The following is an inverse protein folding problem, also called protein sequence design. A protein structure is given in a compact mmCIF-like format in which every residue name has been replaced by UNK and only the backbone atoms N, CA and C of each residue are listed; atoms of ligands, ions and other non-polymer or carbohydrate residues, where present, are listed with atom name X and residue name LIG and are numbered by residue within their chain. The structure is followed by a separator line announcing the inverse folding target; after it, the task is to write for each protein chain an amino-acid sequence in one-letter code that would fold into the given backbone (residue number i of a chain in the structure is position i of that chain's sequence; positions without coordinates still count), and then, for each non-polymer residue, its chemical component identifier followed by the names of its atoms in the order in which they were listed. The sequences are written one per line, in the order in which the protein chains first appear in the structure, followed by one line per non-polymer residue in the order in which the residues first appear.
data_IF_622989030531
#
_entry.id   IF_622989030531
#
_cell.length_a   1.000
_cell.length_b   1.000
_cell.length_c   1.000
_cell.angle_alpha   90.00
_cell.angle_beta   90.00
_cell.angle_gamma   90.00
#
_symmetry.space_group_name_H-M   'P 1'
#
loop_
_entity.id
_entity.type
_entity.pdbx_description
1 polymer ?
#
# COMPACT_ATOMS: atom_id res chain seq x y z
N UNK A 1 12.38 -16.11 6.27
CA UNK A 1 10.74 -15.77 7.00
C UNK A 1 10.53 -14.02 6.74
N UNK A 2 11.84 -12.99 6.63
CA UNK A 2 11.46 -12.13 6.59
C UNK A 2 11.28 -11.65 5.12
N UNK A 3 11.94 -12.42 4.14
CA UNK A 3 11.79 -11.67 2.34
C UNK A 3 10.52 -12.51 2.04
N UNK A 4 10.27 -13.85 2.97
CA UNK A 4 8.14 -14.32 3.02
C UNK A 4 7.17 -13.16 3.34
N UNK A 5 7.70 -12.60 4.14
CA UNK A 5 6.69 -11.52 4.82
C UNK A 5 6.44 -10.37 3.51
N UNK A 6 7.49 -9.84 3.20
CA UNK A 6 8.17 -8.92 2.10
C UNK A 6 7.14 -9.03 0.64
N UNK A 7 7.05 -10.35 0.56
CA UNK A 7 6.68 -10.91 -0.92
C UNK A 7 4.36 -10.79 -0.19
N UNK A 8 4.18 -10.99 0.84
CA UNK A 8 2.79 -11.22 1.06
C UNK A 8 2.38 -9.59 1.49
N UNK A 9 3.14 -8.81 1.73
CA UNK A 9 2.90 -6.95 1.89
C UNK A 9 2.69 -6.66 0.31
N UNK A 10 3.56 -7.05 -0.37
CA UNK A 10 3.34 -6.60 -1.83
C UNK A 10 2.30 -6.85 -2.26
N UNK A 11 2.40 -8.60 -2.37
CA UNK A 11 0.78 -9.00 -2.97
C UNK A 11 -0.96 -8.21 -2.47
N UNK A 12 -0.55 -7.69 -0.95
CA UNK A 12 -1.49 -7.18 -0.66
C UNK A 12 -1.53 -5.84 -0.60
N UNK A 13 -0.26 -4.83 -0.92
CA UNK A 13 -0.37 -3.55 -1.31
C UNK A 13 -1.37 -3.72 -2.97
N UNK A 14 -0.83 -4.94 -4.07
CA UNK A 14 -1.58 -4.98 -5.03
C UNK A 14 -3.07 -5.35 -5.08
N UNK A 15 -3.49 -5.98 -4.07
CA UNK A 15 -4.56 -5.73 -4.05
C UNK A 15 -5.69 -4.92 -3.22
N UNK A 16 -4.99 -4.65 -2.74
CA UNK A 16 -5.60 -3.38 -2.13
C UNK A 16 -5.75 -1.73 -3.37
N UNK A 17 -4.58 -1.73 -4.06
CA UNK A 17 -4.75 -0.41 -4.95
C UNK A 17 -5.77 -1.35 -5.91
N UNK A 18 -6.01 -2.33 -6.50
CA UNK A 18 -7.00 -2.85 -7.62
C UNK A 18 -8.24 -2.74 -7.00
N UNK A 19 -8.48 -2.63 -5.84
CA UNK A 19 -9.70 -2.20 -4.91
C UNK A 19 -9.67 -0.47 -5.19
N UNK A 20 -8.94 -0.02 -5.01
CA UNK A 20 -8.92 1.23 -5.15
C UNK A 20 -9.33 2.05 -6.74
N UNK A 21 -9.34 1.09 -7.64
CA UNK A 21 -9.49 1.44 -8.59
C UNK A 21 -10.66 0.80 -9.50
N UNK A 22 -11.11 -0.27 -8.85
CA UNK A 22 -12.43 -0.55 -8.81
C UNK A 22 -13.74 0.43 -8.82
N UNK A 23 -12.85 0.99 -7.64
CA UNK A 23 -14.16 1.99 -7.19
C UNK A 23 -14.15 3.47 -8.12
N UNK A 24 -12.89 4.04 -8.92
CA UNK A 24 -12.60 5.04 -9.71
C UNK A 24 -13.35 4.34 -11.11
N UNK A 25 -13.65 3.19 -11.25
CA UNK A 25 -14.82 2.34 -12.53
C UNK A 25 -16.02 2.70 -11.87
N UNK A 26 -16.44 2.43 -10.72
CA UNK A 26 -17.88 2.32 -10.17
C UNK A 26 -17.96 4.30 -10.28
N UNK A 27 -17.05 5.17 -9.45
CA UNK A 27 -17.33 6.30 -9.65
C UNK A 27 -17.94 6.56 -11.25
N UNK A 28 -16.98 6.92 -12.25
CA UNK A 28 -17.27 7.37 -13.57
C UNK A 28 -18.25 6.88 -13.81
N UNK A 29 -19.05 5.34 -13.39
CA UNK A 29 -20.16 4.89 -13.95
C UNK A 29 -21.45 5.92 -13.37
N UNK A 30 -21.23 6.10 -11.95
CA UNK A 30 -22.30 6.75 -11.38
C UNK A 30 -22.46 8.51 -11.74
N UNK A 31 -21.23 9.27 -12.29
CA UNK A 31 -20.97 10.38 -12.72
C UNK A 31 -21.62 10.46 -13.81
N UNK A 32 -21.60 9.75 -14.91
CA UNK A 32 -22.04 9.83 -16.30
C UNK A 32 -24.01 9.43 -16.23
N UNK A 33 -24.46 8.52 -15.25
CA UNK A 33 -26.05 8.68 -14.51
C UNK A 33 -26.22 10.07 -14.28
N UNK A 34 -25.46 10.13 -13.41
CA UNK A 34 -25.89 11.72 -12.61
C UNK A 34 -26.06 12.97 -13.47
N UNK A 35 -24.99 13.22 -14.66
CA UNK A 35 -24.93 13.80 -15.40
C UNK A 35 -26.32 13.84 -16.31
N UNK A 36 -26.71 12.92 -16.43
CA UNK A 36 -27.98 11.90 -17.78
C UNK A 36 -29.06 12.83 -16.87
N UNK A 37 -29.20 12.58 -15.14
CA UNK A 37 -30.36 12.82 -14.83
C UNK A 37 -30.43 14.43 -14.59
N UNK A 38 -29.32 14.91 -14.52
CA UNK A 38 -29.18 16.49 -14.49
C UNK A 38 -29.61 17.23 -15.43
N UNK A 39 -29.74 16.72 -16.79
CA UNK A 39 -30.06 16.56 -18.08
C UNK A 39 -31.86 16.70 -18.19
N UNK A 40 -32.07 14.94 -17.77
CA UNK A 40 -33.66 14.60 -17.32
C UNK A 40 -34.44 16.11 -16.58
N UNK A 41 -33.75 15.85 -15.05
CA UNK A 41 -34.27 16.87 -14.68
C UNK A 41 -35.10 18.53 -15.06
N UNK A 42 -33.41 18.89 -15.83
CA UNK A 42 -33.84 20.07 -16.22
C UNK A 42 -34.76 20.46 -17.49
N UNK A 43 -34.92 19.26 -18.09
CA UNK A 43 -35.86 19.08 -18.99
C UNK A 43 -37.30 18.88 -18.27
N UNK A 44 -37.43 17.83 -17.43
CA UNK A 44 -38.86 17.99 -17.08
C UNK A 44 -39.38 19.20 -15.93
N UNK A 45 -38.16 20.16 -15.44
CA UNK A 45 -38.65 21.20 -15.06
C UNK A 45 -39.46 22.45 -16.16
N UNK A 46 -38.85 22.30 -17.53
CA UNK A 46 -38.88 23.04 -18.49
C UNK A 46 -40.78 22.65 -18.91
N UNK A 47 -40.68 21.13 -19.16
CA UNK A 47 -41.68 20.36 -19.39
C UNK A 47 -42.73 20.73 -18.86
N UNK A 48 -42.63 20.89 -17.24
CA UNK A 48 -44.05 20.97 -16.42
C UNK A 48 -44.31 22.29 -16.54
N UNK A 49 -43.33 23.64 -16.12
CA UNK A 49 -43.97 25.04 -16.73
C UNK A 49 -44.75 24.90 -18.00
N UNK A 50 -44.72 24.24 -18.92
CA UNK A 50 -45.35 24.44 -20.26
C UNK A 50 -46.59 23.40 -20.34
N UNK A 51 -46.77 23.16 -19.04
CA UNK A 51 -47.84 21.58 -18.84
C UNK A 51 -47.94 20.65 -19.48
N UNK A 52 -46.25 20.33 -19.87
CA UNK A 52 -46.38 19.10 -21.06
C UNK A 52 -45.71 17.75 -20.22
N UNK A 53 -45.70 18.36 -18.88
CA UNK A 53 -45.54 16.92 -17.91
C UNK A 53 -46.06 17.20 -16.79
N UNK A 54 -46.56 16.09 -16.09
CA UNK A 54 -46.96 16.20 -14.18
C UNK A 54 -45.71 16.15 -13.23
N UNK A 55 -46.55 16.96 -12.15
CA UNK A 55 -45.28 17.32 -11.02
C UNK A 55 -44.94 16.32 -10.61
N UNK A 56 -45.33 14.79 -10.66
CA UNK A 56 -45.14 13.58 -10.14
C UNK A 56 -44.06 13.24 -10.99
N UNK A 57 -44.14 13.43 -12.25
CA UNK A 57 -43.00 12.57 -13.08
C UNK A 57 -41.47 13.47 -13.07
N UNK A 58 -41.81 14.75 -12.61
CA UNK A 58 -40.57 15.61 -12.04
C UNK A 58 -39.97 15.59 -10.69
N UNK A 59 -41.14 15.31 -9.48
CA UNK A 59 -40.15 14.82 -8.45
C UNK A 59 -39.85 13.39 -8.72
N UNK A 60 -39.80 12.09 -8.95
CA UNK A 60 -39.11 11.06 -9.39
C UNK A 60 -37.98 11.49 -9.78
N UNK A 61 -37.64 12.09 -10.61
CA UNK A 61 -36.66 12.25 -11.80
C UNK A 61 -35.44 12.97 -10.45
N UNK A 62 -36.42 13.82 -9.41
CA UNK A 62 -35.69 14.59 -8.54
C UNK A 62 -35.33 13.76 -6.91
N UNK A 63 -35.74 12.68 -7.14
CA UNK A 63 -35.63 12.12 -5.82
C UNK A 63 -34.39 10.59 -6.50
N UNK A 64 -34.29 10.43 -8.20
CA UNK A 64 -33.44 9.47 -8.45
C UNK A 64 -32.62 10.49 -8.98
N UNK A 65 -32.55 11.36 -8.93
CA UNK A 65 -30.71 12.41 -9.30
C UNK A 65 -30.21 13.13 -7.35
N UNK A 66 -31.17 12.61 -6.44
CA UNK A 66 -30.39 12.99 -5.18
C UNK A 66 -30.35 11.70 -4.90
N UNK A 67 -30.89 10.46 -4.70
CA UNK A 67 -30.26 9.19 -4.75
C UNK A 67 -29.08 8.71 -5.20
N UNK A 68 -28.74 8.97 -6.63
CA UNK A 68 -27.63 8.92 -7.22
C UNK A 68 -26.39 10.13 -6.77
N UNK A 69 -26.61 10.71 -5.94
CA UNK A 69 -25.48 11.98 -5.46
C UNK A 69 -24.88 11.36 -4.44
N UNK A 70 -26.02 11.01 -3.62
CA UNK A 70 -25.76 9.81 -2.11
C UNK A 70 -24.89 9.07 -2.72
N UNK A 71 -25.55 8.20 -3.85
CA UNK A 71 -24.80 6.95 -3.96
C UNK A 71 -22.83 7.59 -4.28
N UNK A 72 -23.30 8.51 -5.13
CA UNK A 72 -21.39 8.69 -5.51
C UNK A 72 -21.05 9.30 -4.36
N UNK A 73 -21.43 10.20 -3.71
CA UNK A 73 -20.40 10.17 -1.88
C UNK A 73 -20.14 8.99 -1.28
N UNK A 74 -21.01 8.29 -1.12
CA UNK A 74 -20.62 7.09 -0.65
C UNK A 74 -19.97 6.04 -1.15
N UNK A 75 -19.93 6.19 -2.43
CA UNK A 75 -18.55 5.36 -3.42
C UNK A 75 -17.33 6.30 -3.18
N UNK A 76 -17.31 7.59 -3.52
CA UNK A 76 -16.23 8.34 -2.84
C UNK A 76 -15.87 8.22 -1.63
N UNK A 77 -16.27 7.72 -0.59
CA UNK A 77 -15.95 7.41 0.90
C UNK A 77 -15.03 6.02 0.78
N UNK A 78 -15.89 5.72 0.16
CA UNK A 78 -15.28 3.84 0.28
C UNK A 78 -14.31 3.40 -0.44
N UNK A 79 -13.65 4.59 -1.61
CA UNK A 79 -12.69 4.94 -2.45
C UNK A 79 -11.28 5.40 -1.30
N UNK A 80 -12.05 6.58 -0.75
CA UNK A 80 -11.06 6.96 0.44
C UNK A 80 -10.62 6.04 1.54
N UNK A 81 -11.52 5.31 2.13
CA UNK A 81 -11.05 4.14 3.00
C UNK A 81 -10.22 3.06 2.58
N UNK A 82 -10.53 2.84 1.43
CA UNK A 82 -9.90 1.72 0.66
C UNK A 82 -8.30 2.75 0.34
N UNK A 83 -8.24 3.55 0.04
CA UNK A 83 -6.72 4.27 -0.64
C UNK A 83 -5.88 4.57 1.08
N UNK A 84 -6.48 4.82 2.05
CA UNK A 84 -6.48 4.36 3.85
C UNK A 84 -5.85 3.21 4.04
N UNK A 85 -5.95 2.40 3.91
CA UNK A 85 -5.88 0.85 3.43
C UNK A 85 -4.27 0.92 3.24
N UNK A 86 -3.86 1.18 1.47
CA UNK A 86 -2.97 1.04 0.55
C UNK A 86 -1.71 2.12 1.85
N UNK A 87 -2.30 3.23 2.33
CA UNK A 87 -0.99 4.04 2.87
C UNK A 87 -0.38 3.43 3.99
N UNK A 88 -1.60 2.80 4.80
CA UNK A 88 -1.27 1.31 6.44
C UNK A 88 -0.37 -0.09 5.33
N UNK A 89 -0.63 -0.61 4.52
CA UNK A 89 0.03 -1.39 4.10
C UNK A 89 1.75 -0.90 3.42
N UNK A 90 1.82 0.20 2.66
CA UNK A 90 2.91 0.93 2.26
C UNK A 90 3.93 1.10 3.89
N UNK A 91 3.43 1.84 4.88
CA UNK A 91 3.76 1.69 6.24
C UNK A 91 4.72 0.35 6.79
N UNK A 92 3.72 -0.74 6.82
CA UNK A 92 3.89 -1.68 7.31
C UNK A 92 5.19 -2.57 6.39
N UNK A 93 4.72 -2.38 4.71
CA UNK A 93 6.01 -2.36 4.21
C UNK A 93 7.71 -1.94 4.49
N UNK A 94 8.04 -0.59 4.75
CA UNK A 94 8.66 0.11 5.21
C UNK A 94 9.16 -0.41 6.62
N UNK A 95 7.89 -0.69 7.83
CA UNK A 95 9.03 -1.13 8.65
C UNK A 95 9.47 -2.71 8.59
N UNK A 96 8.92 -3.85 7.80
CA UNK A 96 9.84 -5.01 7.12
C UNK A 96 10.81 -4.47 6.61
N UNK A 97 11.21 -3.76 5.73
CA UNK A 97 12.13 -3.63 5.06
C UNK A 97 13.45 -2.85 5.72
N UNK A 98 12.96 -2.24 6.58
CA UNK A 98 13.59 -1.76 8.01
C UNK A 98 14.22 -2.99 8.86
N UNK A 99 13.14 -3.94 9.59
CA UNK A 99 13.73 -4.79 9.76
C UNK A 99 14.20 -6.30 9.13
N UNK A 100 14.36 -5.99 7.40
CA UNK A 100 15.37 -6.93 6.84
C UNK A 100 16.56 -6.55 6.91
N UNK A 101 16.58 -4.91 6.94
CA UNK A 101 17.99 -4.44 6.60
C UNK A 101 18.86 -4.47 8.03
N UNK A 102 18.61 -4.70 8.90
CA UNK A 102 18.99 -4.88 10.53
C UNK A 102 19.12 -5.95 10.83
N UNK A 103 18.54 -6.95 10.44
CA UNK A 103 18.88 -8.69 10.17
C UNK A 103 20.00 -8.77 9.38
N UNK A 104 20.16 -8.10 8.53
CA UNK A 104 21.21 -8.27 7.24
C UNK A 104 22.49 -7.96 7.50
N UNK A 105 22.51 -6.41 8.46
CA UNK A 105 23.92 -6.23 9.11
C UNK A 105 23.82 -6.97 9.85
N UNK A 106 23.07 -7.47 10.89
CA UNK A 106 23.65 -8.45 12.04
C UNK A 106 24.01 -9.86 11.35
N UNK A 107 23.65 -9.99 10.36
CA UNK A 107 24.51 -11.58 9.69
C UNK A 107 25.74 -11.07 9.08
N UNK A 108 25.66 -9.75 9.13
CA UNK A 108 27.52 -9.39 8.35
C UNK A 108 28.69 -9.23 9.45
N UNK A 109 27.85 -8.84 10.77
CA UNK A 109 28.34 -8.42 11.66
C UNK A 109 29.05 -10.11 12.36
N UNK A 110 27.70 -10.92 12.46
CA UNK A 110 28.28 -12.49 12.46
C UNK A 110 29.02 -12.95 11.68
N UNK A 111 28.99 -12.80 10.29
CA UNK A 111 29.92 -13.35 9.55
C UNK A 111 31.73 -12.74 9.27
N UNK A 112 31.48 -11.28 10.28
CA UNK A 112 32.84 -10.97 9.93
C UNK A 112 33.68 -11.55 11.28
N UNK A 113 32.72 -11.33 12.77
CA UNK A 113 33.38 -12.27 13.70
C UNK A 113 33.51 -14.15 13.25
N UNK A 114 32.83 -14.50 12.86
CA UNK A 114 33.10 -15.56 12.21
C UNK A 114 34.74 -15.60 11.30
N UNK A 115 34.54 -14.81 10.62
CA UNK A 115 35.62 -14.40 9.83
C UNK A 115 37.22 -14.44 10.66
N UNK A 116 37.16 -13.65 12.09
CA UNK A 116 37.98 -13.38 12.48
C UNK A 116 38.56 -14.90 13.45
N UNK A 117 38.05 -15.71 13.68
CA UNK A 117 38.27 -17.11 13.85
C UNK A 117 39.51 -17.54 13.17
N UNK A 118 39.30 -17.05 11.99
CA UNK A 118 40.37 -18.27 11.40
C UNK A 118 41.15 -17.01 10.89
N UNK A 119 42.56 -17.74 11.26
CA UNK A 119 43.34 -16.57 11.09
C UNK A 119 44.61 -17.15 9.91
N UNK A 120 44.91 -16.42 8.24
CA UNK A 120 45.19 -16.81 8.00
C UNK A 120 46.93 -15.96 7.92
N UNK A 121 47.81 -16.42 7.09
CA UNK A 121 48.97 -16.23 6.97
C UNK A 121 48.79 -15.24 5.74
N UNK A 122 49.23 -13.90 5.72
CA UNK A 122 49.08 -12.69 4.82
C UNK A 122 50.08 -12.98 3.62
N UNK A 123 51.16 -13.62 3.83
CA UNK A 123 51.80 -13.72 2.74
C UNK A 123 53.11 -15.19 3.21
N UNK A 124 53.40 -15.89 2.41
CA UNK A 124 54.09 -17.02 3.04
C UNK A 124 55.94 -16.42 3.50
N UNK A 125 55.98 -17.47 4.15
CA UNK A 125 57.32 -16.97 5.31
C UNK A 125 57.36 -18.44 6.65
N UNK A 126 58.71 -17.87 7.14
CA UNK A 126 58.58 -19.07 7.85
C UNK A 126 58.33 -18.61 9.34
N UNK A 127 57.38 -19.38 10.38
CA UNK A 127 56.73 -19.15 11.43
C UNK A 127 57.87 -19.08 12.29
N UNK A 128 58.17 -18.09 13.34
CA UNK A 128 59.21 -18.07 14.51
C UNK A 128 59.04 -19.22 15.30
N UNK A 129 59.14 -19.07 16.86
CA UNK A 129 59.05 -20.02 17.66
C UNK A 129 57.31 -19.71 19.01
N UNK A 130 56.53 -20.34 18.49
CA UNK A 130 54.96 -19.91 19.13
C UNK A 130 55.40 -19.88 20.86
N UNK A 131 54.92 -18.54 21.04
CA UNK A 131 54.75 -17.84 22.44
C UNK A 131 54.10 -17.59 23.31
N UNK A 132 52.38 -18.31 22.53
CA UNK A 132 51.18 -18.58 22.88
C UNK A 132 50.88 -19.79 22.97
N UNK A 133 50.34 -20.57 24.16
CA UNK A 133 49.89 -22.07 24.55
C UNK A 133 48.09 -21.74 24.11
N UNK A 134 47.62 -22.80 23.93
CA UNK A 134 46.05 -23.07 24.21
C UNK A 134 45.54 -22.79 25.93
N UNK A 135 44.93 -21.36 25.39
CA UNK A 135 43.98 -21.01 26.70
C UNK A 135 44.54 -19.55 27.64
N UNK A 136 45.84 -19.22 26.35
CA UNK A 136 45.87 -17.80 26.80
C UNK A 136 45.15 -16.82 26.40
N UNK A 137 44.73 -15.94 27.23
CA UNK A 137 44.13 -14.66 26.81
C UNK A 137 44.73 -13.49 25.84
N UNK A 138 44.99 -13.41 25.32
CA UNK A 138 44.95 -12.40 23.92
C UNK A 138 44.68 -10.76 24.66
N UNK A 139 45.32 -10.06 24.53
CA UNK A 139 44.26 -8.53 24.83
C UNK A 139 45.24 -7.92 24.10
N UNK A 140 44.16 -7.09 23.48
CA UNK A 140 44.57 -5.51 22.58
C UNK A 140 45.33 -4.37 23.62
N UNK A 141 46.19 -4.29 23.43
CA UNK A 141 47.08 -3.29 23.76
C UNK A 141 46.66 -1.91 23.08
#
# INVERSE_FOLDING_TARGET
DAQAGATVINATLNTTQTTASVYDASIAEIEVRLAKLEKDRKRYENLVKRNAATPIQLEQIVTDYEATRKKLEATKRQKKAALSGVDEVSYRRMNTEAAIQRATAALEMARLNLSYTVVIAPCDGKLGRRSLEEGHHLYSS
#
